data_IF_322072370425
#
_entry.id   IF_322072370425
#
_cell.length_a   1.000
_cell.length_b   1.000
_cell.length_c   1.000
_cell.angle_alpha   90.00
_cell.angle_beta   90.00
_cell.angle_gamma   90.00
#
_symmetry.space_group_name_H-M   'P 1'
#
loop_
_entity.id
_entity.type
_entity.pdbx_description
1 polymer ?
#
# COMPACT_ATOMS: atom_id res chain seq x y z
N UNK A 1 11.07 12.63 -23.26
CA UNK A 1 11.05 11.04 -24.00
C UNK A 1 10.62 10.27 -22.73
N UNK A 2 9.36 9.48 -22.73
CA UNK A 2 9.48 8.19 -21.96
C UNK A 2 9.96 6.95 -22.44
N UNK A 3 9.90 5.84 -21.48
CA UNK A 3 10.15 4.71 -21.93
C UNK A 3 9.04 4.17 -22.47
N UNK A 4 9.27 3.24 -23.23
CA UNK A 4 8.34 2.29 -23.92
C UNK A 4 7.37 1.14 -22.64
N UNK A 5 8.60 0.72 -21.76
CA UNK A 5 7.95 0.19 -20.65
C UNK A 5 6.80 1.21 -20.02
N UNK A 6 7.12 2.50 -19.37
CA UNK A 6 5.89 3.29 -19.36
C UNK A 6 4.91 3.83 -19.96
N UNK A 7 4.85 4.02 -21.13
CA UNK A 7 3.85 4.16 -22.71
C UNK A 7 3.16 2.79 -22.53
N UNK A 8 3.19 1.65 -22.36
CA UNK A 8 2.44 0.50 -22.70
C UNK A 8 2.37 -0.22 -21.36
N UNK A 9 2.44 0.50 -19.78
CA UNK A 9 2.21 0.16 -18.67
C UNK A 9 0.80 -0.12 -18.54
N UNK A 10 0.72 -1.87 -18.20
CA UNK A 10 -0.65 -2.03 -18.21
C UNK A 10 -1.46 -1.37 -16.91
N UNK A 11 -2.81 -0.67 -17.33
CA UNK A 11 -3.55 0.22 -16.79
C UNK A 11 -4.70 -0.91 -16.20
N UNK A 12 -5.32 -1.72 -16.98
CA UNK A 12 -6.49 -3.00 -16.52
C UNK A 12 -6.27 -4.54 -16.40
N UNK A 13 -6.82 -5.01 -15.82
CA UNK A 13 -6.71 -6.74 -15.35
C UNK A 13 -6.21 -7.45 -16.75
N UNK A 14 -7.21 -6.51 -17.88
CA UNK A 14 -7.08 -7.27 -19.60
C UNK A 14 -6.05 -7.19 -20.23
N UNK A 15 -4.88 -5.75 -19.61
CA UNK A 15 -3.78 -5.43 -20.13
C UNK A 15 -2.62 -6.56 -19.43
N UNK A 16 -2.77 -6.90 -18.75
CA UNK A 16 -2.09 -7.98 -17.83
C UNK A 16 -1.45 -9.10 -18.34
N UNK A 17 -0.10 -9.23 -18.97
CA UNK A 17 0.60 -10.80 -19.43
C UNK A 17 0.27 -11.68 -18.31
N UNK A 18 0.06 -11.71 -17.11
CA UNK A 18 -0.13 -12.99 -16.09
C UNK A 18 -0.79 -13.86 -16.20
N UNK A 19 -0.77 -14.97 -16.06
CA UNK A 19 -1.63 -16.18 -16.22
C UNK A 19 -3.06 -15.88 -15.64
N UNK A 20 -4.18 -15.99 -15.95
CA UNK A 20 -5.44 -15.42 -15.24
C UNK A 20 -5.82 -16.02 -14.49
N UNK A 21 -5.33 -17.23 -13.95
CA UNK A 21 -5.80 -17.95 -12.48
C UNK A 21 -5.14 -17.44 -11.37
N UNK A 22 -3.73 -16.87 -11.81
CA UNK A 22 -3.02 -16.31 -10.72
C UNK A 22 -3.37 -14.50 -10.29
N UNK A 23 -3.82 -14.38 -11.51
CA UNK A 23 -4.59 -13.15 -11.34
C UNK A 23 -5.66 -12.93 -10.05
N UNK A 24 -6.71 -14.17 -10.60
CA UNK A 24 -7.98 -14.12 -9.78
C UNK A 24 -7.42 -14.63 -8.34
N UNK A 25 -6.69 -15.57 -8.01
CA UNK A 25 -5.98 -15.78 -6.53
C UNK A 25 -5.65 -15.04 -5.59
N UNK A 26 -4.67 -13.91 -6.57
CA UNK A 26 -4.11 -12.74 -5.66
C UNK A 26 -5.35 -11.65 -5.41
N UNK A 27 -6.53 -11.63 -6.33
CA UNK A 27 -7.40 -10.48 -6.33
C UNK A 27 -8.17 -11.43 -5.28
N UNK A 28 -8.35 -12.48 -4.93
CA UNK A 28 -9.24 -13.30 -4.39
C UNK A 28 -8.93 -13.17 -2.43
N UNK A 29 -7.39 -13.08 -2.74
CA UNK A 29 -6.63 -13.06 -1.27
C UNK A 29 -6.81 -11.93 -1.07
N UNK A 30 -6.45 -10.52 -2.02
CA UNK A 30 -6.65 -9.07 -1.34
C UNK A 30 -8.43 -9.17 -0.96
N UNK A 31 -9.49 -9.50 -1.32
CA UNK A 31 -10.74 -9.28 -0.97
C UNK A 31 -11.16 -9.92 0.07
N UNK A 32 -10.50 -11.33 0.77
CA UNK A 32 -10.47 -12.37 1.67
C UNK A 32 -9.80 -10.93 3.34
N UNK A 33 -8.37 -10.35 2.84
CA UNK A 33 -7.98 -9.39 3.80
C UNK A 33 -8.66 -8.12 3.99
N UNK A 34 -9.64 -7.67 2.90
CA UNK A 34 -10.25 -6.39 3.14
C UNK A 34 -11.88 -7.17 3.74
N UNK A 35 -12.21 -7.96 3.76
CA UNK A 35 -13.30 -8.56 4.35
C UNK A 35 -13.24 -9.03 5.03
N UNK A 36 -12.15 -9.04 6.10
CA UNK A 36 -11.65 -9.75 7.25
C UNK A 36 -12.04 -11.04 7.12
N UNK A 37 -12.20 -11.85 6.19
CA UNK A 37 -12.02 -13.37 6.51
C UNK A 37 -10.88 -14.44 6.52
N UNK A 38 -9.66 -13.76 5.77
CA UNK A 38 -8.74 -13.97 5.95
C UNK A 38 -7.81 -13.81 7.29
N UNK A 39 -7.42 -14.48 7.90
CA UNK A 39 -6.15 -13.69 9.03
C UNK A 39 -5.01 -13.62 8.79
N UNK A 40 -4.34 -14.01 7.09
CA UNK A 40 -3.03 -13.39 6.90
C UNK A 40 -3.24 -11.66 6.17
N UNK A 41 -2.46 -11.30 6.64
CA UNK A 41 -1.99 -10.28 5.77
C UNK A 41 -0.86 -9.87 5.20
N UNK A 42 0.10 -10.74 4.68
CA UNK A 42 1.30 -10.84 4.49
C UNK A 42 0.95 -11.92 2.72
N UNK A 43 1.62 -11.09 1.89
CA UNK A 43 1.23 -12.26 0.32
C UNK A 43 2.81 -11.48 -0.06
N UNK A 44 3.51 -13.00 -0.20
CA UNK A 44 4.59 -13.17 -0.98
C UNK A 44 4.66 -13.34 -2.39
N UNK A 45 4.79 -12.67 -3.31
CA UNK A 45 4.86 -13.50 -4.95
C UNK A 45 6.12 -13.60 -5.32
N UNK A 46 6.47 -14.48 -5.82
CA UNK A 46 7.91 -15.51 -6.21
C UNK A 46 7.93 -15.89 -7.59
N UNK A 47 8.64 -15.56 -8.08
CA UNK A 47 8.60 -15.81 -9.58
C UNK A 47 9.76 -14.82 -10.21
N UNK A 48 10.37 -15.25 -11.67
CA UNK A 48 11.81 -14.84 -12.29
C UNK A 48 11.10 -13.28 -12.43
N UNK A 49 12.24 -12.19 -12.79
CA UNK A 49 11.88 -10.70 -12.27
C UNK A 49 11.61 -10.35 -13.90
N UNK A 50 10.37 -9.69 -14.55
CA UNK A 50 10.10 -9.06 -15.30
C UNK A 50 8.67 -9.61 -15.44
N UNK A 51 7.98 -11.05 -14.60
CA UNK A 51 6.67 -11.57 -15.17
C UNK A 51 5.71 -10.60 -14.78
N UNK A 52 5.97 -9.61 -14.60
CA UNK A 52 4.64 -8.45 -13.86
C UNK A 52 4.11 -8.54 -12.34
N UNK A 53 4.75 -9.40 -11.46
CA UNK A 53 4.52 -9.45 -9.87
C UNK A 53 4.00 -8.12 -9.55
N UNK A 54 5.14 -7.52 -9.26
CA UNK A 54 4.32 -5.43 -8.99
C UNK A 54 3.47 -5.27 -9.42
N UNK A 55 3.41 -4.61 -10.87
CA UNK A 55 2.50 -4.72 -11.73
C UNK A 55 1.21 -5.17 -11.82
N UNK A 56 1.07 -6.46 -11.52
CA UNK A 56 -0.30 -6.95 -11.33
C UNK A 56 -0.84 -6.34 -10.04
N UNK A 57 0.09 -6.41 -8.90
CA UNK A 57 -0.73 -5.42 -7.55
C UNK A 57 -0.84 -4.17 -7.89
N UNK A 58 -0.25 -3.67 -8.49
CA UNK A 58 -0.59 -1.99 -8.46
C UNK A 58 -1.55 -1.76 -9.72
N UNK A 59 -2.26 -3.08 -10.58
CA UNK A 59 -3.71 -3.31 -11.24
C UNK A 59 -4.52 -3.09 -10.56
N UNK A 60 -4.14 -4.63 -9.58
CA UNK A 60 -5.59 -4.83 -8.84
C UNK A 60 -5.83 -3.92 -7.75
N UNK A 61 -4.80 -3.56 -7.19
CA UNK A 61 -4.61 -1.95 -6.34
C UNK A 61 -5.61 -1.05 -6.85
N UNK A 62 -5.55 -0.77 -7.86
CA UNK A 62 -6.18 0.02 -8.86
C UNK A 62 -7.93 -0.27 -8.92
N UNK A 63 -7.51 -0.89 -9.62
CA UNK A 63 -9.12 -1.51 -9.41
C UNK A 63 -10.20 -1.56 -8.32
N UNK A 64 -9.45 -2.05 -7.07
CA UNK A 64 -10.41 -2.40 -6.07
C UNK A 64 -10.32 -1.13 -5.23
N UNK A 65 -9.34 0.10 -5.73
CA UNK A 65 -9.98 1.99 -5.50
C UNK A 65 -8.93 1.39 -3.79
N UNK A 66 -7.54 0.88 -4.00
CA UNK A 66 -6.88 1.03 -2.74
C UNK A 66 -5.80 1.85 -3.33
N UNK A 67 -5.07 2.50 -1.84
CA UNK A 67 -3.69 3.41 -2.10
C UNK A 67 -2.82 2.08 -2.13
N UNK A 68 -1.73 2.17 -3.03
CA UNK A 68 -0.28 1.47 -3.14
C UNK A 68 0.47 2.11 -2.35
N UNK A 69 0.93 2.06 -0.60
CA UNK A 69 1.89 2.32 -0.28
C UNK A 69 3.01 1.86 -1.01
N UNK A 70 4.43 2.25 -1.29
CA UNK A 70 5.11 1.35 -2.10
C UNK A 70 6.56 1.54 -1.59
N UNK A 71 7.10 0.62 -0.84
CA UNK A 71 8.54 0.72 -0.37
C UNK A 71 9.62 0.76 -1.08
N UNK A 72 10.70 1.11 -1.12
CA UNK A 72 12.05 1.44 -2.05
C UNK A 72 12.65 1.85 -1.49
N UNK A 73 14.59 1.44 -0.88
CA UNK A 73 15.40 1.18 -0.44
C UNK A 73 15.80 2.60 -0.83
N UNK A 74 16.26 3.01 -1.85
CA UNK A 74 16.42 4.30 -2.58
C UNK A 74 16.25 5.54 -2.41
N UNK A 75 14.51 5.66 -1.68
CA UNK A 75 13.64 6.96 -1.17
C UNK A 75 14.57 7.26 0.70
N UNK A 76 14.78 5.75 1.18
CA UNK A 76 15.36 5.96 2.38
C UNK A 76 16.28 6.83 2.69
N UNK A 77 17.16 6.91 1.50
CA UNK A 77 18.37 6.97 2.06
C UNK A 77 18.99 8.81 1.23
N UNK A 78 17.88 9.32 1.00
CA UNK A 78 18.13 10.66 0.62
C UNK A 78 17.30 11.30 1.79
N UNK A 79 18.31 11.86 2.86
CA UNK A 79 18.09 13.10 3.22
C UNK A 79 19.91 13.76 3.29
N UNK A 80 19.81 15.08 2.68
CA UNK A 80 20.07 16.32 2.58
C UNK A 80 21.64 16.07 2.89
N UNK A 81 22.62 16.29 1.99
CA UNK A 81 24.21 17.13 1.97
C UNK A 81 23.58 18.46 1.77
N UNK A 82 23.38 19.52 2.60
CA UNK A 82 23.45 20.53 2.52
C UNK A 82 24.17 21.01 3.79
N UNK A 83 25.11 21.56 3.62
CA UNK A 83 25.93 22.16 5.20
C UNK A 83 26.85 21.47 5.82
N UNK A 84 27.60 20.53 5.45
CA UNK A 84 28.60 20.05 5.45
C UNK A 84 28.64 19.15 6.93
N UNK A 85 27.74 19.07 7.32
CA UNK A 85 27.18 18.38 8.51
C UNK A 85 27.01 16.58 7.91
N UNK A 86 27.93 15.92 8.64
CA UNK A 86 27.66 14.41 8.53
C UNK A 86 26.41 13.75 9.49
N UNK A 87 25.56 13.72 8.78
CA UNK A 87 24.28 13.34 9.54
C UNK A 87 24.22 12.01 9.29
N UNK A 88 24.38 11.10 10.14
CA UNK A 88 24.54 9.96 10.61
C UNK A 88 23.27 9.41 9.54
N UNK A 89 24.03 8.29 8.70
CA UNK A 89 22.70 7.48 7.81
C UNK A 89 21.65 7.33 8.67
N UNK A 90 20.54 7.23 9.06
CA UNK A 90 19.60 6.49 9.49
C UNK A 90 20.18 4.98 9.39
N UNK A 91 19.73 3.93 9.70
CA UNK A 91 19.76 2.67 9.63
C UNK A 91 18.19 2.20 9.19
N UNK A 92 18.45 1.81 7.56
CA UNK A 92 17.28 1.30 6.46
C UNK A 92 16.45 0.54 7.63
N UNK A 93 16.54 0.02 8.93
CA UNK A 93 15.53 -0.86 9.32
C UNK A 93 14.73 0.67 10.30
N UNK A 94 15.31 1.47 10.78
CA UNK A 94 14.73 2.40 10.80
C UNK A 94 14.08 3.18 10.40
N UNK A 95 13.90 3.73 8.93
CA UNK A 95 13.46 4.46 7.95
C UNK A 95 12.44 3.29 7.42
N UNK A 96 12.54 2.28 7.53
CA UNK A 96 11.53 1.58 7.11
C UNK A 96 10.59 1.09 8.42
N UNK A 97 10.95 0.98 9.17
CA UNK A 97 9.76 1.23 10.78
C UNK A 97 9.13 2.46 10.84
N UNK A 98 9.42 4.16 10.33
CA UNK A 98 8.64 5.07 9.77
C UNK A 98 8.14 5.11 8.84
N UNK A 99 8.36 4.22 7.88
CA UNK A 99 7.27 4.11 7.19
C UNK A 99 6.35 3.54 7.23
N UNK A 100 6.41 2.26 8.27
CA UNK A 100 5.37 1.45 8.60
C UNK A 100 4.29 2.36 9.60
N UNK A 101 5.02 2.87 10.19
CA UNK A 101 4.34 3.95 11.31
C UNK A 101 3.60 4.66 10.59
N UNK A 102 4.10 5.55 9.14
CA UNK A 102 3.53 6.63 8.48
C UNK A 102 2.33 6.13 7.75
N UNK A 103 2.59 4.01 7.06
CA UNK A 103 1.53 3.61 6.59
C UNK A 103 0.25 2.86 7.31
N UNK A 104 0.32 3.28 8.61
CA UNK A 104 -0.25 2.69 9.55
C UNK A 104 -1.15 3.84 10.30
N UNK A 105 -0.53 4.92 10.35
CA UNK A 105 -1.42 5.97 10.81
C UNK A 105 -2.29 7.07 10.27
N UNK A 106 -2.05 6.80 8.63
CA UNK A 106 -2.76 8.00 7.59
C UNK A 106 -4.21 6.67 7.22
N UNK A 107 -4.68 6.33 8.46
CA UNK A 107 -6.32 6.37 7.86
C UNK A 107 -7.13 7.36 6.65
N UNK A 108 -6.81 7.06 5.87
CA UNK A 108 -7.71 7.92 4.42
C UNK A 108 -8.57 8.92 4.95
N UNK A 109 -8.30 10.15 4.87
CA UNK A 109 -9.18 11.51 5.01
C UNK A 109 -10.73 11.13 3.94
N UNK A 110 -11.47 11.45 4.92
CA UNK A 110 -12.68 11.38 4.29
C UNK A 110 -12.95 12.73 4.31
N UNK A 111 -12.64 13.03 2.27
CA UNK A 111 -13.02 14.00 1.69
C UNK A 111 -14.72 14.29 1.00
N UNK A 112 -15.61 13.53 1.50
CA UNK A 112 -16.72 13.60 1.22
C UNK A 112 -17.28 15.22 1.54
N UNK A 113 -17.39 15.60 0.24
CA UNK A 113 -17.75 16.77 -0.22
C UNK A 113 -19.30 16.69 0.01
N UNK A 114 -19.84 16.78 0.82
CA UNK A 114 -21.44 17.07 1.42
C UNK A 114 -21.90 18.26 0.62
N UNK A 115 -22.31 17.67 -0.14
CA UNK A 115 -23.49 18.70 -1.26
C UNK A 115 -24.69 19.13 -0.04
N UNK A 116 -24.83 20.12 0.97
CA UNK A 116 -25.38 20.37 2.22
C UNK A 116 -26.76 19.76 1.90
N UNK A 117 -27.27 18.70 3.10
CA UNK A 117 -28.42 18.87 3.80
C UNK A 117 -27.94 18.76 4.87
N UNK A 118 -27.98 20.14 5.41
CA UNK A 118 -28.76 19.94 6.98
C UNK A 118 -30.22 19.37 7.22
N UNK A 119 -29.19 18.14 8.23
CA UNK A 119 -30.55 17.17 9.29
C UNK A 119 -29.80 17.79 10.95
N UNK A 120 -30.33 18.64 11.32
CA UNK A 120 -30.58 19.05 12.82
C UNK A 120 -31.09 17.95 13.81
N UNK A 121 -30.27 16.62 14.35
CA UNK A 121 -31.12 16.07 15.62
C UNK A 121 -30.59 16.24 16.47
N UNK A 122 -30.73 17.23 17.89
CA UNK A 122 -29.86 16.27 19.19
C UNK A 122 -30.28 15.59 20.04
N UNK A 123 -29.44 14.54 20.84
CA UNK A 123 -29.97 13.49 21.71
C UNK A 123 -28.96 12.56 22.03
N UNK A 124 -28.15 12.29 22.37
CA UNK A 124 -27.25 11.60 23.49
C UNK A 124 -27.99 10.09 23.16
N UNK A 125 -27.07 9.03 23.39
CA UNK A 125 -26.95 7.76 23.89
C UNK A 125 -27.80 6.36 23.08
N UNK A 126 -27.02 5.28 22.44
CA UNK A 126 -27.44 4.19 22.53
C UNK A 126 -25.82 3.63 21.81
N UNK A 127 -25.30 2.77 22.70
CA UNK A 127 -24.35 1.53 22.10
C UNK A 127 -25.39 0.39 20.93
N UNK A 128 -25.02 0.18 19.45
CA UNK A 128 -25.96 -1.17 19.35
C UNK A 128 -25.88 -0.84 17.86
N UNK A 129 -25.55 -1.57 16.75
CA UNK A 129 -26.16 -1.85 15.62
C UNK A 129 -27.52 -1.75 14.66
N UNK A 130 -26.84 -0.67 14.03
CA UNK A 130 -27.58 -0.29 12.37
C UNK A 130 -26.87 0.89 12.08
N UNK A 131 -26.08 0.19 10.47
CA UNK A 131 -26.61 0.16 9.64
C UNK A 131 -25.75 -0.14 8.27
N UNK A 132 -25.17 -1.60 7.82
CA UNK A 132 -24.76 -2.04 6.55
C UNK A 132 -25.10 -1.92 5.47
N UNK A 133 -25.15 0.29 5.75
CA UNK A 133 -25.65 0.65 4.20
C UNK A 133 -24.62 2.13 4.34
N UNK A 134 -24.09 2.49 5.38
CA UNK A 134 -22.61 3.12 5.62
C UNK A 134 -21.58 3.14 5.73
N UNK A 135 -21.21 1.81 5.01
CA UNK A 135 -19.23 1.42 4.64
C UNK A 135 -19.56 3.08 3.46
N UNK A 136 -18.89 4.07 4.09
CA UNK A 136 -18.49 5.37 3.50
C UNK A 136 -17.44 5.37 3.01
N UNK A 137 -16.67 5.16 1.48
CA UNK A 137 -15.60 4.30 1.14
C UNK A 137 -14.46 4.69 1.51
N UNK A 138 -13.85 3.94 2.94
CA UNK A 138 -12.86 4.11 3.09
C UNK A 138 -11.69 3.00 1.97
N UNK A 139 -11.00 3.43 1.58
CA UNK A 139 -9.81 3.28 0.51
C UNK A 139 -9.14 2.30 1.35
N UNK A 140 -9.07 1.19 1.23
CA UNK A 140 -7.93 0.73 1.82
C UNK A 140 -6.14 0.50 1.54
N UNK A 141 -5.03 0.31 2.27
CA UNK A 141 -4.18 0.26 1.85
C UNK A 141 -3.47 -0.49 1.32
N UNK A 142 -3.08 -1.34 -0.19
CA UNK A 142 -1.93 -2.14 0.01
C UNK A 142 -0.39 -1.98 0.25
N UNK A 143 0.08 -2.12 1.30
CA UNK A 143 1.67 -2.17 0.77
C UNK A 143 2.57 -2.83 -0.03
N UNK A 144 3.08 -2.35 -0.72
CA UNK A 144 3.94 -2.97 -1.61
C UNK A 144 5.20 -3.19 -1.53
N UNK A 145 6.01 -3.76 -0.86
CA UNK A 145 7.44 -4.24 -0.66
C UNK A 145 7.90 -4.86 -1.83
N UNK A 146 8.89 -4.00 -2.68
CA UNK A 146 9.77 -4.21 -3.70
C UNK A 146 10.68 -4.93 -3.37
N UNK A 147 11.54 -4.36 -2.23
CA UNK A 147 13.07 -4.95 -1.48
C UNK A 147 12.98 -4.79 -0.10
N UNK A 148 13.28 -5.98 0.70
CA UNK A 148 13.18 -6.19 2.18
C UNK A 148 14.54 -5.18 2.45
N UNK A 149 14.29 -4.34 3.34
CA UNK A 149 15.41 -3.48 3.58
C UNK A 149 16.88 -4.53 4.51
N UNK A 150 17.88 -4.13 4.16
CA UNK A 150 19.35 -4.84 4.23
C UNK A 150 19.25 -4.94 6.01
N UNK A 151 19.03 -6.57 6.45
CA UNK A 151 18.97 -6.47 8.11
C UNK A 151 20.94 -6.37 8.39
N UNK A 152 21.85 -6.61 7.82
CA UNK A 152 22.95 -6.07 8.36
C UNK A 152 23.34 -5.52 9.00
N UNK A 153 23.28 -5.77 10.33
CA UNK A 153 23.94 -4.97 11.96
C UNK A 153 25.23 -5.71 11.20
N UNK A 154 26.32 -4.16 11.57
CA UNK A 154 27.92 -4.13 11.92
C UNK A 154 28.10 -4.79 12.71
N UNK A 155 27.94 -5.84 13.38
CA UNK A 155 27.83 -7.22 14.41
C UNK A 155 29.56 -8.12 13.41
N UNK A 156 30.38 -7.77 12.67
CA UNK A 156 31.27 -8.79 12.56
C UNK A 156 32.56 -8.40 12.77
N UNK A 157 32.87 -7.82 13.67
CA UNK A 157 34.45 -7.64 14.45
C UNK A 157 34.51 -8.89 15.28
N UNK A 158 35.91 -9.08 15.55
CA UNK A 158 35.68 -10.44 16.14
C UNK A 158 36.07 -10.33 17.58
#
# INVERSE_FOLDING_TARGET
>A
NKLFTELYAPETIADLCVQPKKVREVQEWIQDCLDMRSPSRLLILVGSPGVGKSTMCRVLASTMGLNVLQWNEAQSASLSTDDGQVQYAQSQVSSFAEFLNYASSFQALDTTSTSNVVRINYDNHYCGSTDALNRASCSGALILVEEVPLLYSANAEA
#
